data_IF_915318802470
#
_entry.id   IF_915318802470
#
_cell.length_a   1.000
_cell.length_b   1.000
_cell.length_c   1.000
_cell.angle_alpha   90.00
_cell.angle_beta   90.00
_cell.angle_gamma   90.00
#
_symmetry.space_group_name_H-M   'P 1'
#
loop_
_entity.id
_entity.type
_entity.pdbx_description
1 polymer ?
#
# COMPACT_ATOMS: atom_id res chain seq x y z
N UNK A 1 52.47 -55.50 5.45
CA UNK A 1 52.58 -53.75 4.85
C UNK A 1 51.37 -53.96 3.72
N UNK A 2 50.63 -52.73 3.72
CA UNK A 2 49.64 -52.55 2.58
C UNK A 2 48.25 -52.48 3.38
N UNK A 3 47.69 -51.67 4.20
CA UNK A 3 45.98 -51.66 4.94
C UNK A 3 45.99 -50.28 5.05
N UNK A 4 47.18 -49.20 4.93
CA UNK A 4 47.44 -47.94 5.14
C UNK A 4 47.11 -46.96 3.93
N UNK A 5 47.30 -46.87 3.36
CA UNK A 5 47.49 -46.29 1.61
C UNK A 5 46.09 -46.12 1.47
N UNK A 6 45.08 -46.67 1.25
CA UNK A 6 43.47 -46.61 0.47
C UNK A 6 42.40 -46.12 1.20
N UNK A 7 42.91 -45.62 2.75
CA UNK A 7 42.04 -44.32 3.62
C UNK A 7 42.24 -42.92 3.24
N UNK A 8 43.31 -42.77 3.01
CA UNK A 8 43.93 -41.28 2.76
C UNK A 8 43.41 -40.69 1.80
N UNK A 9 42.98 -41.41 0.19
CA UNK A 9 42.70 -40.62 -1.18
C UNK A 9 40.78 -40.59 -1.03
N UNK A 10 40.60 -41.46 -0.82
CA UNK A 10 38.55 -41.25 -0.26
C UNK A 10 38.39 -40.18 0.43
N UNK A 11 39.24 -39.94 1.64
CA UNK A 11 38.80 -38.76 2.73
C UNK A 11 39.06 -37.51 1.64
N UNK A 12 39.98 -37.24 0.57
CA UNK A 12 40.53 -35.60 -0.21
C UNK A 12 39.24 -35.68 -1.28
N UNK A 13 38.90 -37.16 -1.64
CA UNK A 13 37.94 -36.71 -2.57
C UNK A 13 36.05 -36.63 -2.13
N UNK A 14 35.98 -36.83 -0.93
CA UNK A 14 34.78 -36.02 -0.16
C UNK A 14 34.57 -34.78 -0.14
N UNK A 15 36.23 -34.17 0.35
CA UNK A 15 36.15 -32.81 0.84
C UNK A 15 36.46 -31.93 -0.49
N UNK A 16 36.85 -32.25 -1.84
CA UNK A 16 36.79 -31.43 -2.71
C UNK A 16 34.84 -31.67 -3.48
N UNK A 17 34.32 -33.00 -2.78
CA UNK A 17 33.03 -32.57 -3.84
C UNK A 17 32.10 -31.68 -2.99
N UNK A 18 32.14 -31.33 -1.46
CA UNK A 18 31.64 -30.68 -0.81
C UNK A 18 31.98 -29.00 -1.04
N UNK A 19 32.97 -28.92 -1.32
CA UNK A 19 33.95 -27.42 -1.73
C UNK A 19 32.76 -26.57 -3.13
N UNK A 20 32.81 -28.06 -4.44
CA UNK A 20 32.42 -27.35 -5.61
C UNK A 20 30.65 -27.36 -5.43
N UNK A 21 30.08 -27.93 -4.22
CA UNK A 21 28.71 -27.58 -4.01
C UNK A 21 27.68 -26.42 -4.08
N UNK A 22 29.60 -25.73 -2.80
CA UNK A 22 28.99 -24.14 -2.14
C UNK A 22 29.54 -23.27 -3.18
N UNK A 23 30.19 -23.53 -4.00
CA UNK A 23 30.00 -23.03 -5.33
C UNK A 23 29.07 -21.86 -6.08
N UNK A 24 28.10 -23.07 -6.51
CA UNK A 24 27.76 -22.71 -7.62
C UNK A 24 26.09 -21.91 -6.88
N UNK A 25 26.08 -21.75 -5.49
CA UNK A 25 25.21 -20.46 -5.07
C UNK A 25 25.16 -19.44 -5.15
N UNK A 26 26.43 -19.09 -5.29
CA UNK A 26 26.91 -17.17 -5.81
C UNK A 26 27.04 -16.66 -7.10
N UNK A 27 25.70 -17.29 -8.10
CA UNK A 27 25.76 -16.76 -9.11
C UNK A 27 25.19 -15.23 -8.89
N UNK A 28 26.00 -14.31 -8.80
CA UNK A 28 25.99 -13.06 -8.47
C UNK A 28 24.66 -12.41 -9.67
N UNK A 29 23.30 -11.86 -9.38
CA UNK A 29 22.92 -11.30 -10.10
C UNK A 29 23.46 -9.56 -10.39
N UNK A 30 24.39 -9.40 -10.47
CA UNK A 30 25.11 -8.49 -10.61
C UNK A 30 25.37 -8.14 -12.38
N UNK A 31 25.08 -9.25 -13.40
CA UNK A 31 24.87 -9.28 -14.47
C UNK A 31 23.65 -7.86 -14.91
N UNK A 32 24.29 -7.44 -16.60
CA UNK A 32 23.79 -6.14 -17.51
C UNK A 32 22.20 -6.98 -18.19
N UNK A 33 22.30 -8.52 -17.60
CA UNK A 33 21.06 -8.75 -18.70
C UNK A 33 19.32 -8.30 -18.21
N UNK A 34 19.05 -7.53 -19.11
CA UNK A 34 17.23 -7.26 -18.86
C UNK A 34 16.31 -8.27 -18.00
N UNK A 35 15.25 -7.50 -17.59
CA UNK A 35 14.32 -8.10 -16.95
C UNK A 35 13.18 -7.31 -17.56
N UNK A 36 12.17 -8.22 -17.40
CA UNK A 36 10.90 -8.24 -17.67
C UNK A 36 9.43 -7.97 -16.92
N UNK A 37 8.84 -6.96 -16.40
CA UNK A 37 7.89 -7.23 -15.45
C UNK A 37 6.80 -6.49 -16.38
N UNK A 38 5.64 -6.32 -15.48
CA UNK A 38 4.65 -5.48 -15.53
C UNK A 38 4.11 -4.83 -13.67
N UNK A 39 3.81 -3.45 -13.40
CA UNK A 39 3.31 -3.37 -12.25
C UNK A 39 1.56 -3.13 -12.77
N UNK A 40 0.74 -3.41 -11.80
CA UNK A 40 -0.41 -3.38 -11.42
C UNK A 40 0.05 -1.64 -10.54
N UNK A 41 -1.22 -0.83 -10.91
CA UNK A 41 -1.05 0.61 -9.99
C UNK A 41 -2.55 0.21 -9.64
N UNK A 42 -3.31 1.73 -9.10
CA UNK A 42 -4.76 1.88 -9.09
C UNK A 42 -5.12 2.71 -9.90
N UNK A 43 -5.22 4.11 -10.41
CA UNK A 43 -5.62 4.61 -11.40
C UNK A 43 -4.74 5.26 -13.00
N UNK A 44 -5.06 4.83 -13.61
CA UNK A 44 -4.46 6.05 -15.09
C UNK A 44 -3.69 7.26 -14.88
N UNK A 45 -3.46 7.45 -14.13
CA UNK A 45 -3.18 9.20 -13.98
C UNK A 45 -2.88 9.12 -11.84
N UNK A 46 -1.68 10.12 -11.57
CA UNK A 46 -1.78 10.28 -10.59
C UNK A 46 -0.85 9.96 -9.66
N UNK A 47 -0.21 9.55 -8.75
CA UNK A 47 0.77 9.05 -7.70
C UNK A 47 1.35 7.81 -8.21
N UNK A 48 0.25 6.86 -8.39
CA UNK A 48 1.12 5.76 -8.68
C UNK A 48 1.28 5.33 -10.15
N UNK A 49 0.80 5.89 -10.90
CA UNK A 49 1.35 6.15 -12.16
C UNK A 49 2.80 6.61 -12.54
N UNK A 50 3.10 7.82 -12.01
CA UNK A 50 3.96 8.70 -11.94
C UNK A 50 5.34 7.94 -11.03
N UNK A 51 5.06 7.27 -10.19
CA UNK A 51 6.26 6.28 -9.10
C UNK A 51 6.91 5.32 -9.77
N UNK A 52 5.51 4.33 -10.71
CA UNK A 52 5.82 3.35 -11.43
C UNK A 52 6.68 3.92 -12.54
N UNK A 53 6.63 4.80 -13.62
CA UNK A 53 7.17 4.95 -14.90
C UNK A 53 8.17 5.78 -14.69
N UNK A 54 8.54 6.62 -13.44
CA UNK A 54 9.86 6.92 -12.76
C UNK A 54 11.03 5.46 -12.54
N UNK A 55 10.45 4.28 -11.67
CA UNK A 55 10.85 2.89 -11.37
C UNK A 55 11.00 2.40 -12.62
N UNK A 56 10.14 1.79 -13.36
CA UNK A 56 10.40 1.89 -14.73
C UNK A 56 11.72 1.91 -16.14
N UNK A 57 11.81 3.37 -16.07
CA UNK A 57 12.67 4.29 -16.30
C UNK A 57 14.33 4.01 -15.66
N UNK A 58 14.52 3.99 -14.61
CA UNK A 58 15.12 3.65 -13.79
C UNK A 58 15.60 2.28 -13.85
N UNK A 59 14.75 1.57 -13.92
CA UNK A 59 15.28 -0.29 -14.42
C UNK A 59 15.62 -0.23 -15.44
N UNK A 60 15.11 0.59 -16.71
CA UNK A 60 16.03 0.29 -18.49
C UNK A 60 16.65 1.05 -18.39
N UNK A 61 17.18 1.95 -17.45
CA UNK A 61 18.27 2.54 -17.37
C UNK A 61 19.67 1.51 -16.75
N UNK A 62 19.09 0.77 -15.92
CA UNK A 62 20.15 -0.03 -14.85
C UNK A 62 19.93 -1.27 -16.06
N UNK A 63 19.68 -1.47 -16.50
CA UNK A 63 19.56 -3.18 -17.52
C UNK A 63 18.92 -2.78 -18.89
N UNK A 64 19.56 -2.20 -19.91
CA UNK A 64 19.73 -1.46 -21.12
C UNK A 64 18.84 -3.08 -21.74
N UNK A 65 17.29 -2.91 -22.79
CA UNK A 65 17.00 -3.90 -23.11
C UNK A 65 15.52 -4.52 -21.95
N UNK A 66 15.41 -3.80 -21.09
CA UNK A 66 14.46 -4.31 -20.26
C UNK A 66 13.35 -4.02 -20.64
N UNK A 67 11.84 -4.49 -20.40
CA UNK A 67 10.82 -4.51 -20.60
C UNK A 67 9.49 -4.10 -19.13
N UNK A 68 9.65 -2.88 -18.79
CA UNK A 68 9.10 -2.74 -17.55
C UNK A 68 7.67 -2.15 -17.98
N UNK A 69 6.30 -2.24 -17.79
CA UNK A 69 5.23 -1.36 -18.12
C UNK A 69 4.23 -1.35 -16.71
N UNK A 70 3.27 -0.08 -16.80
CA UNK A 70 2.33 -0.02 -16.13
C UNK A 70 0.82 0.00 -16.40
N UNK A 71 0.39 -0.84 -15.29
CA UNK A 71 -1.12 -0.79 -15.47
C UNK A 71 -1.84 -0.44 -14.82
N UNK A 72 -2.91 0.47 -15.28
CA UNK A 72 -3.89 0.86 -14.60
C UNK A 72 -4.96 -0.33 -13.78
N UNK A 73 -5.73 -0.32 -12.54
CA UNK A 73 -6.54 -0.83 -11.76
C UNK A 73 -6.86 -0.24 -10.73
N UNK A 74 -6.85 -1.47 -9.84
CA UNK A 74 -7.45 -1.42 -8.47
C UNK A 74 -6.82 -2.36 -7.39
N UNK A 75 -5.91 -1.78 -6.21
CA UNK A 75 -5.40 -2.56 -5.05
C UNK A 75 -6.11 -3.95 -5.19
N UNK A 76 -6.99 -4.44 -4.95
CA UNK A 76 -7.14 -5.74 -4.78
C UNK A 76 -7.20 -6.11 -6.54
N UNK A 77 -7.16 -5.66 -7.62
CA UNK A 77 -6.98 -6.09 -8.82
C UNK A 77 -5.54 -6.38 -8.86
N UNK A 78 -4.73 -5.70 -8.39
CA UNK A 78 -3.21 -5.66 -8.07
C UNK A 78 -3.23 -7.23 -8.06
N UNK A 79 -3.88 -7.36 -6.52
CA UNK A 79 -2.98 -8.27 -5.77
C UNK A 79 -4.20 -9.81 -6.74
N UNK A 80 -4.83 -9.61 -6.93
CA UNK A 80 -5.78 -11.08 -7.72
C UNK A 80 -4.45 -11.20 -9.65
N UNK A 81 -4.11 -10.02 -9.99
CA UNK A 81 -3.44 -10.33 -10.99
C UNK A 81 -1.78 -11.11 -10.83
N UNK A 82 -1.05 -10.67 -10.06
CA UNK A 82 -0.02 -10.89 -9.43
C UNK A 82 -0.09 -12.54 -8.92
N UNK A 83 -1.22 -12.88 -8.35
CA UNK A 83 -1.67 -14.09 -7.78
C UNK A 83 -1.60 -15.08 -8.61
N UNK A 84 -2.35 -15.06 -10.15
CA UNK A 84 -2.57 -15.65 -10.89
C UNK A 84 -1.89 -15.46 -12.49
N UNK A 85 -0.84 -14.77 -11.93
CA UNK A 85 0.45 -14.68 -12.87
C UNK A 85 0.32 -13.88 -14.14
N UNK A 86 -0.46 -12.73 -14.47
CA UNK A 86 -1.25 -11.72 -14.98
C UNK A 86 -0.08 -10.74 -15.06
N UNK A 87 0.44 -10.13 -14.23
CA UNK A 87 1.16 -9.10 -13.48
C UNK A 87 2.14 -9.86 -12.19
N UNK A 88 3.86 -8.87 -12.86
CA UNK A 88 4.84 -9.21 -11.94
C UNK A 88 4.35 -8.59 -10.26
N UNK A 89 4.41 -7.38 -10.34
CA UNK A 89 4.42 -6.68 -9.03
C UNK A 89 3.03 -6.27 -8.88
N UNK A 90 2.96 -5.72 -8.08
CA UNK A 90 1.63 -4.16 -7.58
C UNK A 90 2.32 -3.57 -6.76
N UNK A 91 1.91 -1.89 -6.27
CA UNK A 91 2.90 -1.02 -6.31
C UNK A 91 1.52 -0.44 -5.09
N UNK A 92 0.47 -0.93 -4.77
CA UNK A 92 -0.84 -0.71 -4.43
C UNK A 92 -1.21 -1.76 -3.00
N UNK A 93 -0.43 -2.35 -2.52
CA UNK A 93 -0.45 -3.48 -1.26
C UNK A 93 -1.01 -2.75 -0.04
N UNK A 94 -2.21 -2.97 0.58
CA UNK A 94 -2.21 -2.41 1.67
C UNK A 94 -2.63 -3.54 2.63
N UNK A 95 -3.01 -3.21 4.15
CA UNK A 95 -2.72 -4.04 5.12
C UNK A 95 -4.55 -4.49 4.89
N UNK A 96 -5.14 -4.33 4.97
CA UNK A 96 -6.77 -4.91 4.71
C UNK A 96 -7.39 -5.29 3.13
N UNK A 97 -6.25 -5.40 2.03
CA UNK A 97 -6.33 -5.45 0.95
C UNK A 97 -5.69 -7.17 1.06
N UNK A 98 -3.99 -7.19 1.86
CA UNK A 98 -3.62 -8.12 2.20
C UNK A 98 -4.29 -9.14 2.83
N UNK A 99 -4.89 -8.85 4.02
CA UNK A 99 -5.58 -9.80 4.92
C UNK A 99 -6.76 -9.56 4.32
N UNK A 100 -7.53 -9.39 3.39
CA UNK A 100 -8.76 -10.15 2.70
C UNK A 100 -8.52 -10.91 1.66
N UNK A 101 -7.11 -10.87 0.95
CA UNK A 101 -6.68 -11.76 -0.34
C UNK A 101 -6.16 -13.43 0.48
N UNK A 102 -5.35 -12.87 1.99
CA UNK A 102 -5.28 -14.14 2.53
C UNK A 102 -6.68 -14.97 3.02
N UNK A 103 -7.65 -13.77 3.37
CA UNK A 103 -8.60 -14.82 3.98
C UNK A 103 -9.87 -15.18 3.07
N UNK A 104 -9.65 -15.12 1.51
CA UNK A 104 -10.40 -15.25 0.77
C UNK A 104 -11.66 -14.22 1.05
N UNK A 105 -11.96 -13.04 1.48
CA UNK A 105 -13.04 -11.88 1.87
C UNK A 105 -13.36 -11.53 0.86
N UNK A 106 -14.68 -11.15 1.09
CA UNK A 106 -14.71 -9.90 -0.59
C UNK A 106 -14.02 -8.61 -0.69
N UNK A 107 -13.10 -8.42 -1.50
CA UNK A 107 -14.08 -8.67 -2.78
C UNK A 107 -13.24 -9.95 -3.28
N UNK A 108 -12.21 -10.45 -2.64
CA UNK A 108 -11.87 -12.05 -3.23
C UNK A 108 -12.56 -12.96 -2.90
N UNK A 109 -12.67 -14.24 -3.64
CA UNK A 109 -13.37 -15.06 -3.84
C UNK A 109 -12.41 -16.28 -3.16
N UNK A 110 -11.89 -16.25 -2.95
CA UNK A 110 -10.34 -17.45 -2.53
C UNK A 110 -9.46 -16.86 -1.56
N UNK A 111 -9.08 -17.91 -0.64
CA UNK A 111 -7.73 -17.42 -0.26
C UNK A 111 -6.58 -17.08 -1.49
N UNK A 112 -5.56 -16.56 -1.41
CA UNK A 112 -4.78 -16.40 -1.94
C UNK A 112 -3.26 -16.62 -1.25
N UNK A 113 -3.64 -17.05 -0.05
CA UNK A 113 -2.26 -17.88 0.63
C UNK A 113 -1.21 -18.19 -0.02
N UNK A 114 0.15 -18.04 0.01
CA UNK A 114 1.27 -18.85 -0.52
C UNK A 114 1.24 -18.56 -2.36
N UNK A 115 0.41 -17.63 -2.87
CA UNK A 115 0.32 -16.97 -4.22
C UNK A 115 1.24 -15.82 -4.52
N UNK A 116 1.16 -14.68 -3.49
CA UNK A 116 2.09 -13.31 -3.14
C UNK A 116 3.08 -13.67 -2.50
N UNK A 117 4.02 -12.49 -2.37
CA UNK A 117 4.99 -12.14 -1.53
C UNK A 117 4.71 -10.86 -1.05
N UNK A 118 5.79 -10.12 0.03
CA UNK A 118 5.96 -8.92 0.58
C UNK A 118 7.52 -8.74 -0.42
N UNK A 119 7.51 -7.62 -0.87
CA UNK A 119 9.02 -7.09 -1.57
C UNK A 119 9.39 -6.02 -1.47
N UNK A 120 8.75 -5.01 -0.34
CA UNK A 120 9.11 -3.63 -0.30
C UNK A 120 8.01 -2.82 0.43
N UNK A 121 8.41 -1.71 1.45
CA UNK A 121 7.90 -0.60 1.74
C UNK A 121 7.59 0.38 0.58
N UNK A 122 6.53 1.03 0.34
CA UNK A 122 6.40 1.92 -0.57
C UNK A 122 6.31 3.30 0.23
N UNK A 123 5.30 3.63 1.12
CA UNK A 123 5.07 4.40 1.59
C UNK A 123 4.13 4.55 3.25
N UNK A 124 4.75 5.04 3.91
CA UNK A 124 3.92 5.02 5.49
C UNK A 124 2.94 6.41 5.85
N UNK A 125 2.92 7.02 5.08
CA UNK A 125 2.36 8.67 5.19
C UNK A 125 1.13 8.93 4.70
N UNK A 126 0.14 7.73 3.69
CA UNK A 126 -1.16 7.98 3.19
C UNK A 126 -2.36 8.44 4.99
N UNK A 127 -2.75 9.58 4.74
CA UNK A 127 -3.52 9.98 5.56
C UNK A 127 -5.05 9.46 4.94
N UNK A 128 -5.81 8.97 6.02
CA UNK A 128 -7.03 8.73 5.63
C UNK A 128 -8.08 10.05 6.13
N UNK A 129 -8.60 11.01 5.39
CA UNK A 129 -9.53 12.35 5.47
C UNK A 129 -10.82 11.79 5.42
N UNK A 130 -11.38 12.28 6.55
CA UNK A 130 -12.80 12.50 6.86
C UNK A 130 -13.40 13.62 6.84
N UNK A 131 -14.09 14.13 5.59
CA UNK A 131 -14.19 15.88 5.42
C UNK A 131 -15.76 15.73 5.10
N UNK A 132 -16.14 16.53 5.72
CA UNK A 132 -17.94 16.92 5.48
C UNK A 132 -17.88 18.23 5.36
N UNK A 133 -19.21 18.72 4.74
CA UNK A 133 -19.66 20.13 4.27
C UNK A 133 -19.65 20.77 5.90
N UNK A 134 -19.42 21.64 6.22
CA UNK A 134 -19.52 22.77 6.68
C UNK A 134 -21.06 22.99 6.92
N UNK A 135 -21.77 23.21 5.89
CA UNK A 135 -23.57 22.85 5.50
C UNK A 135 -24.37 22.01 6.24
N UNK A 136 -23.77 20.99 6.06
CA UNK A 136 -24.72 19.42 6.54
C UNK A 136 -24.14 19.46 8.10
N UNK A 137 -23.10 19.73 8.27
CA UNK A 137 -22.26 19.71 9.93
C UNK A 137 -22.96 20.57 10.19
N UNK A 138 -23.05 21.40 10.17
CA UNK A 138 -24.37 22.70 11.20
C UNK A 138 -25.38 22.25 10.98
N UNK A 139 -26.14 22.10 9.80
CA UNK A 139 -27.68 21.59 9.87
C UNK A 139 -27.92 20.21 10.60
N UNK A 140 -26.86 19.00 10.45
CA UNK A 140 -27.19 18.03 11.45
C UNK A 140 -27.11 17.71 12.88
N UNK A 141 -26.15 18.82 13.24
CA UNK A 141 -25.61 19.04 14.15
C UNK A 141 -24.08 17.68 15.07
N UNK A 142 -23.41 17.96 13.57
CA UNK A 142 -22.93 16.66 13.71
C UNK A 142 -21.05 16.96 14.05
N UNK A 143 -20.10 16.72 14.29
CA UNK A 143 -18.90 16.93 14.35
C UNK A 143 -17.38 15.61 14.20
N UNK A 144 -18.05 14.66 14.79
CA UNK A 144 -17.72 13.48 14.83
C UNK A 144 -18.24 12.13 14.55
N UNK A 145 -17.33 11.33 14.53
CA UNK A 145 -18.08 9.66 14.50
C UNK A 145 -19.54 9.47 15.26
N UNK A 146 -19.02 9.72 16.40
CA UNK A 146 -19.47 9.70 17.48
C UNK A 146 -21.45 10.30 17.50
N UNK A 147 -21.07 11.48 17.04
CA UNK A 147 -22.27 12.45 16.94
C UNK A 147 -23.47 11.79 15.46
N UNK A 148 -22.38 11.48 14.71
CA UNK A 148 -23.05 10.35 13.01
C UNK A 148 -23.53 9.42 13.96
N UNK A 149 -23.18 8.64 15.23
CA UNK A 149 -23.51 7.69 14.94
C UNK A 149 -24.97 7.67 16.46
N UNK A 150 -25.00 8.71 17.16
CA UNK A 150 -25.94 8.84 17.93
C UNK A 150 -27.31 9.50 17.33
N UNK A 151 -26.65 10.61 16.42
CA UNK A 151 -27.91 11.09 15.64
C UNK A 151 -28.52 10.64 14.34
N UNK A 152 -28.00 9.25 13.82
CA UNK A 152 -28.17 8.68 12.26
C UNK A 152 -28.21 9.66 11.39
N UNK A 153 -27.64 11.10 11.17
CA UNK A 153 -28.28 11.89 9.81
C UNK A 153 -28.71 11.01 8.36
N UNK A 154 -29.40 11.23 7.80
CA UNK A 154 -29.47 10.99 6.07
C UNK A 154 -28.64 11.78 5.59
N UNK A 155 -27.69 11.47 4.97
CA UNK A 155 -26.43 11.59 4.11
C UNK A 155 -26.32 11.10 2.71
N UNK A 156 -25.42 11.76 1.82
CA UNK A 156 -25.00 11.50 0.60
C UNK A 156 -23.74 11.26 1.19
N UNK A 157 -22.47 10.21 1.54
CA UNK A 157 -21.58 9.83 1.87
C UNK A 157 -20.68 9.50 0.53
N UNK A 158 -19.63 9.99 0.28
CA UNK A 158 -18.70 10.10 -0.98
C UNK A 158 -17.80 8.33 -0.49
N UNK A 159 -17.26 7.62 -0.84
CA UNK A 159 -16.47 6.20 -0.63
C UNK A 159 -15.28 6.24 -1.98
N UNK A 160 -14.78 4.80 -1.33
CA UNK A 160 -13.72 4.88 -3.16
C UNK A 160 -15.32 3.69 -3.47
N UNK A 161 -14.30 3.14 -4.55
CA UNK A 161 -14.64 1.74 -5.18
C UNK A 161 -14.47 0.67 -4.55
N UNK A 162 -15.34 -0.67 -4.51
CA UNK A 162 -14.75 -1.76 -4.03
C UNK A 162 -13.16 -2.88 -3.64
N UNK A 163 -12.83 -2.15 -4.70
CA UNK A 163 -11.30 -2.53 -5.55
C UNK A 163 -10.73 -1.69 -4.53
N UNK A 164 -10.74 -0.48 -3.92
CA UNK A 164 -10.08 0.25 -2.64
C UNK A 164 -9.72 0.20 -1.19
N UNK A 165 -9.59 -1.08 -0.50
CA UNK A 165 -9.89 -0.99 0.87
C UNK A 165 -8.99 -0.47 1.79
N UNK A 166 -7.81 -0.24 1.26
CA UNK A 166 -6.74 0.46 2.01
C UNK A 166 -7.03 1.96 2.41
N UNK A 167 -7.61 3.19 1.23
CA UNK A 167 -7.71 4.19 2.06
C UNK A 167 -8.90 4.62 2.05
N UNK A 168 -9.98 4.62 0.95
CA UNK A 168 -11.19 4.92 1.26
C UNK A 168 -12.15 3.98 1.64
N UNK A 169 -12.63 3.54 0.79
CA UNK A 169 -13.70 2.24 1.03
C UNK A 169 -14.00 1.12 2.57
N UNK A 170 -12.07 1.15 2.17
CA UNK A 170 -11.74 0.26 3.84
C UNK A 170 -12.14 1.03 4.93
N UNK A 171 -11.19 1.85 4.82
CA UNK A 171 -11.44 2.68 6.09
C UNK A 171 -12.57 3.19 6.71
N UNK A 172 -13.85 3.76 6.08
CA UNK A 172 -14.98 3.84 5.87
C UNK A 172 -15.88 2.79 6.50
N UNK A 173 -15.70 1.46 6.03
CA UNK A 173 -15.89 0.12 7.09
C UNK A 173 -15.39 0.26 8.04
N UNK A 174 -14.07 0.49 7.98
CA UNK A 174 -13.42 -0.23 9.51
C UNK A 174 -14.06 1.09 10.52
N UNK A 175 -13.86 2.33 10.48
CA UNK A 175 -14.45 3.04 11.04
C UNK A 175 -16.04 3.28 11.68
N UNK A 176 -16.81 2.89 10.79
CA UNK A 176 -18.02 2.46 11.19
C UNK A 176 -18.36 1.15 11.35
N UNK A 177 -17.49 0.41 11.19
CA UNK A 177 -17.51 -0.68 11.82
C UNK A 177 -17.38 -1.12 13.38
N UNK A 178 -16.07 0.06 13.96
CA UNK A 178 -15.90 0.05 14.73
C UNK A 178 -16.81 0.44 15.96
N UNK A 179 -18.49 1.09 15.23
CA UNK A 179 -19.42 1.43 16.20
C UNK A 179 -20.38 0.15 15.80
N UNK A 180 -19.85 -0.75 15.44
CA UNK A 180 -21.01 -1.86 14.80
C UNK A 180 -21.66 -1.72 13.49
N UNK A 181 -21.61 -0.79 13.25
CA UNK A 181 -22.47 -0.13 11.87
C UNK A 181 -21.97 -0.60 10.47
N UNK A 182 -22.38 -1.23 10.00
CA UNK A 182 -22.23 -1.80 7.86
C UNK A 182 -23.04 -0.74 7.51
N UNK A 183 -22.85 -1.21 5.92
CA UNK A 183 -23.83 -0.35 5.00
C UNK A 183 -25.16 -0.46 5.25
N UNK A 184 -26.13 -2.22 5.77
CA UNK A 184 -27.33 -2.31 6.23
C UNK A 184 -27.91 -1.00 6.85
N UNK A 185 -27.15 -0.68 8.15
CA UNK A 185 -27.36 -0.12 9.00
C UNK A 185 -27.52 1.28 8.57
N UNK A 186 -26.29 1.78 7.63
CA UNK A 186 -26.45 3.50 7.19
C UNK A 186 -27.55 3.53 6.40
N UNK A 187 -28.10 2.62 5.33
CA UNK A 187 -28.99 2.41 4.78
C UNK A 187 -30.61 2.69 5.84
N UNK A 188 -30.75 1.97 6.46
CA UNK A 188 -31.62 2.54 7.42
C UNK A 188 -31.94 3.94 7.65
N UNK A 189 -30.75 4.40 7.92
CA UNK A 189 -30.74 6.00 7.94
C UNK A 189 -30.66 6.80 7.04
N UNK A 190 -30.93 6.24 6.04
CA UNK A 190 -31.25 7.40 4.71
C UNK A 190 -30.28 7.47 4.46
N UNK A 191 -28.68 7.06 4.35
CA UNK A 191 -27.25 6.81 4.00
C UNK A 191 -27.08 6.86 2.25
N UNK A 192 -27.07 7.71 1.75
CA UNK A 192 -26.82 7.06 0.02
C UNK A 192 -25.14 7.16 -0.02
N UNK A 193 -24.97 6.25 -0.88
CA UNK A 193 -23.17 5.83 -1.15
C UNK A 193 -22.95 6.49 -2.34
N UNK A 194 -22.22 7.45 -2.76
CA UNK A 194 -21.25 7.41 -4.11
C UNK A 194 -19.80 6.88 -3.81
N UNK A 195 -20.00 6.50 -4.91
CA UNK A 195 -18.35 5.17 -5.18
C UNK A 195 -18.03 5.35 -6.56
N UNK A 196 -16.19 6.15 -6.16
CA UNK A 196 -15.57 6.29 -7.30
C UNK A 196 -14.13 6.62 -6.68
N UNK A 197 -13.41 6.96 -7.72
CA UNK A 197 -11.65 7.13 -7.36
C UNK A 197 -11.97 8.61 -6.12
N UNK A 198 -10.67 8.47 -5.85
CA UNK A 198 -10.62 10.13 -4.95
C UNK A 198 -10.65 11.47 -5.86
N UNK A 199 -10.63 11.62 -6.88
CA UNK A 199 -10.21 12.76 -7.41
C UNK A 199 -11.84 12.76 -7.92
N UNK A 200 -12.64 11.71 -8.15
CA UNK A 200 -14.49 11.81 -8.64
C UNK A 200 -14.84 12.03 -6.97
N UNK A 201 -14.69 11.41 -6.29
CA UNK A 201 -14.86 12.05 -4.61
C UNK A 201 -14.94 13.44 -4.61
N UNK A 202 -13.60 13.87 -4.23
CA UNK A 202 -13.55 15.16 -4.29
C UNK A 202 -14.02 16.60 -5.23
N UNK A 203 -14.32 16.21 -6.18
CA UNK A 203 -15.29 16.29 -7.20
C UNK A 203 -16.62 16.59 -7.07
N UNK A 204 -17.09 15.49 -6.73
CA UNK A 204 -18.59 15.57 -6.13
C UNK A 204 -19.05 16.43 -4.78
N UNK A 205 -17.57 16.30 -3.96
CA UNK A 205 -17.70 17.00 -2.28
C UNK A 205 -17.50 18.50 -2.96
N UNK A 206 -17.00 18.91 -3.69
CA UNK A 206 -16.93 20.68 -4.65
C UNK A 206 -18.06 20.84 -4.86
N UNK A 207 -18.86 20.12 -5.61
CA UNK A 207 -20.17 20.63 -6.48
C UNK A 207 -21.49 20.19 -5.82
N UNK A 208 -21.06 20.16 -4.49
CA UNK A 208 -22.06 20.07 -3.19
C UNK A 208 -23.07 18.57 -3.79
N UNK A 209 -22.67 17.83 -4.19
CA UNK A 209 -23.54 16.60 -4.11
C UNK A 209 -22.83 15.38 -3.10
N UNK A 210 -22.50 15.55 -2.50
CA UNK A 210 -21.59 14.83 -1.43
C UNK A 210 -21.83 15.65 -0.27
N UNK A 211 -22.03 14.86 1.11
CA UNK A 211 -22.47 15.67 2.09
C UNK A 211 -20.95 15.30 3.42
N UNK A 212 -20.15 14.09 2.75
CA UNK A 212 -19.10 13.98 3.85
C UNK A 212 -18.40 13.03 2.53
N UNK A 213 -16.82 12.72 2.80
CA UNK A 213 -16.38 12.14 1.93
C UNK A 213 -15.31 11.42 3.11
N UNK A 214 -14.98 10.26 2.37
CA UNK A 214 -13.91 9.39 3.64
C UNK A 214 -12.76 9.03 2.18
N UNK A 215 -11.52 9.44 2.18
CA UNK A 215 -10.79 9.86 1.47
C UNK A 215 -9.22 9.40 1.57
N UNK A 216 -8.40 8.60 1.02
CA UNK A 216 -7.15 8.38 1.68
C UNK A 216 -6.46 9.60 0.42
N UNK A 217 -5.30 10.39 0.78
CA UNK A 217 -4.57 11.41 0.41
C UNK A 217 -3.05 11.68 1.14
N UNK A 218 -2.27 12.59 0.52
CA UNK A 218 -1.42 12.48 1.64
C UNK A 218 -1.19 14.03 1.85
N UNK A 219 -1.63 14.43 2.93
CA UNK A 219 -1.14 15.88 3.83
C UNK A 219 0.08 16.96 3.78
N UNK A 220 -0.70 17.87 3.63
CA UNK A 220 -1.93 18.81 3.18
C UNK A 220 -2.07 18.08 1.83
N UNK A 221 -3.29 18.32 1.36
CA UNK A 221 -3.28 18.30 0.02
C UNK A 221 -4.46 19.59 -0.83
N UNK A 222 -3.36 20.31 -2.11
CA UNK A 222 -4.25 21.23 -2.28
C UNK A 222 -5.51 21.43 -2.59
N UNK A 223 -6.09 20.11 -3.20
CA UNK A 223 -7.41 20.28 -3.54
C UNK A 223 -8.52 20.17 -2.84
N UNK A 224 -8.11 19.88 -1.46
CA UNK A 224 -8.92 20.03 -0.47
C UNK A 224 -9.06 21.46 0.40
N UNK A 225 -7.97 21.80 0.27
CA UNK A 225 -7.53 23.50 0.68
C UNK A 225 -8.51 24.71 -0.20
N UNK A 226 -8.60 23.86 -2.09
CA UNK A 226 -9.25 24.77 -2.62
C UNK A 226 -11.08 24.42 -2.74
N UNK A 227 -11.14 23.34 -2.59
CA UNK A 227 -12.62 22.77 -1.85
C UNK A 227 -13.39 23.89 -1.17
N UNK A 228 -12.28 23.79 0.54
CA UNK A 228 -12.55 24.71 1.24
C UNK A 228 -12.73 25.83 1.36
N UNK A 229 -12.16 26.40 0.19
CA UNK A 229 -12.09 28.44 -0.18
C UNK A 229 -13.59 28.50 -0.60
N UNK A 230 -14.06 27.52 -1.48
CA UNK A 230 -15.87 27.67 -2.16
C UNK A 230 -16.54 27.06 -1.50
N UNK A 231 -16.38 25.98 -0.93
CA UNK A 231 -17.16 25.44 0.06
C UNK A 231 -16.71 24.67 1.22
N UNK A 232 -17.05 25.60 2.24
CA UNK A 232 -16.66 25.18 3.88
C UNK A 232 -16.19 23.84 4.11
N UNK A 233 -15.40 23.33 4.61
CA UNK A 233 -15.15 22.06 5.45
C UNK A 233 -15.08 21.80 6.90
N UNK A 234 -15.29 20.80 7.32
CA UNK A 234 -14.64 20.35 8.95
C UNK A 234 -14.56 19.20 8.81
N UNK A 235 -13.45 19.05 9.39
CA UNK A 235 -12.90 17.39 9.47
C UNK A 235 -13.66 16.99 10.88
N UNK A 236 -13.88 15.46 9.96
CA UNK A 236 -15.01 14.57 11.08
C UNK A 236 -13.95 13.96 12.06
N UNK A 237 -14.27 14.44 13.77
CA UNK A 237 -13.12 13.77 14.22
C UNK A 237 -13.31 12.40 14.48
N UNK A 238 -12.22 11.57 14.99
CA UNK A 238 -12.37 10.48 15.25
C UNK A 238 -12.08 10.20 16.55
N UNK A 239 -12.85 9.39 17.37
CA UNK A 239 -12.44 8.46 18.44
C UNK A 239 -11.00 7.61 18.93
N UNK A 240 -10.13 7.95 19.35
CA UNK A 240 -8.86 7.52 19.33
C UNK A 240 -9.16 6.06 19.16
N UNK A 241 -9.47 5.82 20.80
CA UNK A 241 -9.21 4.17 20.92
C UNK A 241 -10.08 3.15 19.92
N UNK A 242 -11.38 3.48 19.68
CA UNK A 242 -12.03 3.06 18.24
C UNK A 242 -11.49 3.03 16.87
N UNK A 243 -10.65 4.09 16.56
CA UNK A 243 -10.20 3.79 15.20
C UNK A 243 -8.66 3.29 15.54
N UNK A 244 -8.09 3.39 16.72
CA UNK A 244 -7.31 2.15 17.10
C UNK A 244 -7.33 0.81 16.78
N UNK A 245 -8.39 0.58 17.88
CA UNK A 245 -9.28 -0.84 17.66
C UNK A 245 -9.84 -1.09 16.10
N UNK A 246 -10.03 -0.54 14.91
CA UNK A 246 -10.55 -0.46 14.06
C UNK A 246 -9.36 -0.93 12.69
N UNK A 247 -8.30 0.07 13.06
CA UNK A 247 -7.03 0.15 12.33
C UNK A 247 -5.75 -0.83 12.74
N UNK A 248 -5.48 -0.89 13.99
CA UNK A 248 -3.93 -1.53 14.63
C UNK A 248 -3.88 -2.97 14.03
N UNK A 249 -4.60 -3.80 13.60
CA UNK A 249 -4.64 -4.96 13.21
C UNK A 249 -3.94 -5.12 11.92
N UNK A 250 -3.83 -4.10 10.98
CA UNK A 250 -3.44 -4.15 9.82
C UNK A 250 -1.88 -2.78 9.72
N UNK A 251 -1.42 -2.92 10.98
CA UNK A 251 0.22 -2.20 11.24
C UNK A 251 -0.31 -0.61 10.68
N UNK A 252 -1.59 -0.21 10.97
CA UNK A 252 -1.92 1.67 10.65
C UNK A 252 -1.72 2.13 11.44
N UNK A 253 -1.37 3.65 11.89
CA UNK A 253 -1.39 4.50 12.66
C UNK A 253 -2.65 5.06 13.18
N UNK A 254 -2.97 5.26 13.91
CA UNK A 254 -3.66 6.65 14.64
C UNK A 254 -2.74 7.54 15.23
N UNK A 255 -2.77 8.79 14.47
CA UNK A 255 -2.24 9.94 14.84
C UNK A 255 -2.49 11.22 15.14
N UNK A 256 -2.57 12.03 16.00
CA UNK A 256 -2.97 13.57 15.90
C UNK A 256 -2.78 14.32 15.02
N UNK A 257 -4.32 14.82 14.66
CA UNK A 257 -4.13 16.09 13.54
C UNK A 257 -4.12 16.96 14.65
N UNK A 258 -2.94 18.12 14.75
CA UNK A 258 -3.42 19.47 15.40
C UNK A 258 -4.02 20.46 14.47
N UNK A 259 -4.40 21.31 15.30
CA UNK A 259 -5.23 22.50 14.98
C UNK A 259 -4.45 23.07 14.15
N UNK A 260 -5.09 23.32 12.56
CA UNK A 260 -4.42 24.13 11.71
C UNK A 260 -3.56 23.22 10.84
N UNK A 261 -3.75 21.80 11.38
CA UNK A 261 -3.20 20.75 9.73
C UNK A 261 -3.85 21.31 8.82
N UNK A 262 -4.78 21.73 8.83
CA UNK A 262 -5.64 22.48 7.44
C UNK A 262 -6.16 23.51 8.10
N UNK A 263 -6.66 24.67 7.05
CA UNK A 263 -7.47 25.96 7.71
C UNK A 263 -8.76 26.01 8.67
N UNK A 264 -9.26 24.55 8.21
CA UNK A 264 -10.23 24.44 8.91
C UNK A 264 -10.64 23.19 10.00
N UNK A 265 -8.93 22.89 10.41
CA UNK A 265 -9.04 22.09 11.80
C UNK A 265 -8.82 23.30 12.88
N UNK A 266 -9.69 23.13 13.29
CA UNK A 266 -9.95 24.28 14.46
C UNK A 266 -9.60 23.50 15.98
N UNK A 267 -9.60 22.65 16.11
CA UNK A 267 -9.05 22.04 17.37
C UNK A 267 -8.03 20.43 16.90
N UNK A 268 -7.22 20.15 17.51
CA UNK A 268 -7.13 18.80 17.89
C UNK A 268 -7.55 17.45 17.40
N UNK A 269 -7.28 16.81 16.89
CA UNK A 269 -8.45 15.51 16.30
C UNK A 269 -7.33 14.34 16.16
N UNK A 270 -7.71 12.83 15.97
CA UNK A 270 -7.15 11.81 15.45
C UNK A 270 -7.47 11.43 13.91
N UNK A 271 -6.54 10.98 13.43
CA UNK A 271 -6.86 10.54 11.73
C UNK A 271 -5.77 9.36 12.00
N UNK A 272 -6.11 8.58 10.84
CA UNK A 272 -5.94 7.08 10.31
C UNK A 272 -4.73 7.75 9.48
N UNK A 273 -3.14 7.15 9.30
CA UNK A 273 -2.42 6.71 8.27
C UNK A 273 -1.76 5.04 8.25
N UNK A 274 -2.12 4.87 6.83
CA UNK A 274 -2.13 4.19 6.32
C UNK A 274 -0.84 3.74 5.81
N UNK A 275 -0.21 2.60 5.32
CA UNK A 275 0.96 2.30 4.35
C UNK A 275 0.41 1.65 3.36
N UNK A 276 1.22 1.55 2.28
CA UNK A 276 1.18 0.68 1.06
C UNK A 276 2.84 -0.13 0.65
N UNK A 277 2.54 -1.27 0.33
CA UNK A 277 3.48 -2.07 -0.18
C UNK A 277 3.65 -2.48 -1.44
N UNK A 278 4.83 -2.42 -2.22
CA UNK A 278 5.02 -3.41 -3.06
C UNK A 278 5.02 -4.87 -3.04
N UNK A 279 4.01 -5.47 -3.54
CA UNK A 279 3.75 -7.16 -3.63
C UNK A 279 4.24 -7.57 -5.13
N UNK A 280 4.67 -8.42 -4.62
CA UNK A 280 4.81 -9.79 -5.92
C UNK A 280 4.46 -10.99 -5.77
N UNK A 281 4.12 -11.28 -7.51
CA UNK A 281 3.78 -12.88 -7.52
C UNK A 281 4.94 -13.93 -6.92
N UNK A 282 4.37 -15.20 -6.44
CA UNK A 282 5.56 -16.02 -6.14
C UNK A 282 5.82 -16.87 -7.81
N UNK A 283 5.75 -16.45 -8.66
CA UNK A 283 6.06 -16.86 -9.72
C UNK A 283 6.87 -16.16 -10.41
N UNK A 284 7.63 -15.22 -9.88
CA UNK A 284 8.82 -14.30 -10.36
C UNK A 284 9.80 -15.03 -10.20
N UNK A 285 10.55 -14.60 -10.85
CA UNK A 285 12.24 -15.21 -10.78
C UNK A 285 12.60 -13.89 -9.47
N UNK A 286 13.87 -15.24 -8.69
CA UNK A 286 15.10 -14.25 -7.70
C UNK A 286 15.39 -13.11 -8.32
N UNK A 287 15.92 -13.12 -9.68
CA UNK A 287 17.09 -12.77 -9.96
C UNK A 287 15.91 -11.41 -10.51
N UNK A 288 14.48 -11.34 -11.62
CA UNK A 288 14.08 -10.30 -11.57
C UNK A 288 13.97 -9.36 -9.93
N UNK A 289 13.63 -9.95 -9.06
CA UNK A 289 12.94 -8.66 -7.95
C UNK A 289 14.27 -8.11 -7.40
N UNK A 290 15.57 -9.20 -7.49
CA UNK A 290 16.88 -8.67 -6.80
C UNK A 290 16.87 -7.82 -7.91
N UNK A 291 17.41 -7.59 -8.50
CA UNK A 291 17.70 -6.60 -9.84
C UNK A 291 17.15 -5.24 -9.98
N UNK A 292 15.36 -5.60 -9.73
CA UNK A 292 14.37 -4.57 -9.52
C UNK A 292 14.88 -3.22 -8.30
N UNK A 293 14.68 -4.02 -7.22
CA UNK A 293 15.08 -3.34 -6.04
C UNK A 293 16.78 -3.06 -5.70
N UNK A 294 17.66 -3.64 -6.58
CA UNK A 294 19.03 -3.37 -6.47
C UNK A 294 18.96 -1.77 -7.55
N UNK A 295 18.35 -1.84 -8.90
CA UNK A 295 18.18 -1.00 -9.48
C UNK A 295 17.18 0.63 -8.91
N UNK A 296 16.23 0.15 -8.33
CA UNK A 296 15.48 1.53 -7.30
C UNK A 296 16.63 2.10 -6.48
N UNK A 297 17.51 1.37 -5.95
CA UNK A 297 17.99 1.76 -4.18
C UNK A 297 19.35 2.39 -4.84
N UNK A 298 20.38 1.61 -5.73
CA UNK A 298 20.98 2.28 -6.58
C UNK A 298 20.72 3.51 -7.02
N UNK A 299 19.42 4.25 -7.75
CA UNK A 299 18.84 5.51 -8.32
C UNK A 299 18.25 6.09 -6.89
N UNK A 300 18.76 6.17 -5.74
CA UNK A 300 17.57 6.40 -4.31
C UNK A 300 17.08 7.47 -4.60
N UNK A 301 18.45 8.82 -5.14
CA UNK A 301 18.09 9.92 -5.23
C UNK A 301 17.28 10.65 -6.02
N UNK A 302 17.30 9.65 -7.44
CA UNK A 302 16.09 9.85 -7.95
C UNK A 302 14.12 9.33 -7.50
N UNK A 303 14.27 8.23 -7.10
CA UNK A 303 13.01 7.97 -6.42
C UNK A 303 12.31 8.93 -5.36
N UNK A 304 13.70 9.15 -4.41
CA UNK A 304 13.13 10.34 -3.57
C UNK A 304 13.04 11.70 -4.48
N UNK A 305 13.08 12.15 -5.14
CA UNK A 305 12.70 13.50 -5.81
C UNK A 305 11.17 13.56 -6.72
N UNK A 306 10.64 12.30 -6.56
CA UNK A 306 8.90 11.65 -7.71
C UNK A 306 8.11 12.26 -7.11
N UNK A 307 8.00 12.10 -5.11
CA UNK A 307 6.94 12.81 -4.47
C UNK A 307 7.36 12.75 -2.84
N UNK A 308 7.25 13.63 -2.38
CA UNK A 308 7.61 14.33 -1.21
C UNK A 308 7.60 12.89 -0.29
N UNK A 309 6.15 11.75 0.11
CA UNK A 309 5.69 10.42 0.86
C UNK A 309 7.72 9.82 0.43
N UNK A 310 8.00 10.10 -0.40
CA UNK A 310 8.99 9.35 -1.04
C UNK A 310 10.45 9.86 -0.17
N UNK A 311 10.66 11.27 -0.08
CA UNK A 311 11.43 11.71 0.43
C UNK A 311 12.72 10.56 1.92
N UNK A 312 12.19 10.00 2.44
CA UNK A 312 12.76 8.94 3.20
C UNK A 312 12.79 7.48 2.81
N UNK A 313 13.02 7.38 1.14
CA UNK A 313 13.17 6.17 0.46
C UNK A 313 14.43 5.57 0.78
N UNK A 314 14.97 4.35 1.18
CA UNK A 314 16.05 4.01 1.58
C UNK A 314 16.38 2.25 1.91
N UNK A 315 17.04 1.90 1.87
CA UNK A 315 17.03 0.19 1.74
C UNK A 315 16.50 0.08 3.30
N UNK A 316 17.15 0.62 4.40
CA UNK A 316 16.61 0.70 5.69
C UNK A 316 14.62 0.84 5.66
N UNK A 317 14.25 1.89 5.31
CA UNK A 317 12.64 1.93 4.69
C UNK A 317 11.93 1.40 4.21
N UNK A 318 12.60 0.46 3.39
CA UNK A 318 11.78 -0.36 2.43
C UNK A 318 11.77 -1.46 2.82
N UNK A 319 12.95 -2.38 3.15
CA UNK A 319 12.72 -3.30 4.26
C UNK A 319 11.74 -3.86 4.94
N UNK A 320 11.13 -2.37 5.66
CA UNK A 320 10.08 -2.76 6.80
C UNK A 320 8.52 -3.30 6.07
N UNK A 321 8.30 -4.96 6.89
CA UNK A 321 7.57 -5.35 6.51
C UNK A 321 6.37 -5.28 8.08
N UNK A 322 5.29 -4.57 7.42
CA UNK A 322 4.42 -4.67 8.58
C UNK A 322 2.99 -5.71 8.67
N UNK A 323 3.43 -6.83 7.45
CA UNK A 323 2.51 -7.74 7.16
C UNK A 323 3.04 -9.11 7.82
N UNK A 324 2.00 -10.25 7.59
CA UNK A 324 2.25 -11.57 8.03
C UNK A 324 3.00 -12.11 6.27
N UNK A 325 2.85 -11.96 5.68
CA UNK A 325 3.66 -12.35 4.16
C UNK A 325 4.92 -12.18 4.41
N UNK A 326 5.65 -13.53 3.99
CA UNK A 326 7.45 -13.95 3.54
C UNK A 326 7.61 -12.40 2.90
N UNK A 327 8.96 -12.42 2.97
CA UNK A 327 9.73 -11.55 1.74
C UNK A 327 9.64 -12.76 0.30
N UNK A 328 9.77 -12.38 -0.47
CA UNK A 328 10.11 -12.93 -1.83
C UNK A 328 11.53 -13.05 -1.43
N UNK A 329 11.69 -14.34 -2.25
CA UNK A 329 13.52 -14.75 -2.06
C UNK A 329 14.15 -13.55 -2.94
N UNK A 330 13.99 -13.35 -4.00
CA UNK A 330 14.67 -12.30 -4.53
C UNK A 330 14.95 -10.85 -3.62
N UNK A 331 14.11 -10.69 -2.91
CA UNK A 331 14.08 -9.72 -2.34
C UNK A 331 15.01 -9.56 -0.79
N UNK A 332 14.46 -11.19 -0.09
CA UNK A 332 15.72 -11.80 0.87
C UNK A 332 16.88 -11.48 0.84
N UNK A 333 17.46 -11.83 -0.63
CA UNK A 333 18.74 -11.82 -0.86
C UNK A 333 18.99 -10.55 -0.96
N UNK A 334 18.80 -9.76 -1.59
CA UNK A 334 18.82 -8.46 -1.82
C UNK A 334 18.85 -7.71 -0.57
N UNK A 335 18.05 -7.54 0.71
CA UNK A 335 18.20 -7.28 1.85
C UNK A 335 19.63 -7.71 2.80
N UNK A 336 19.63 -9.16 2.54
CA UNK A 336 20.90 -9.63 3.55
C UNK A 336 22.12 -8.89 3.08
N UNK A 337 22.28 -9.01 1.46
CA UNK A 337 23.23 -8.68 0.83
C UNK A 337 23.75 -7.20 0.68
N UNK A 338 23.28 -6.39 1.00
CA UNK A 338 22.60 -4.88 1.30
C UNK A 338 23.02 -4.21 3.06
N UNK A 339 22.93 -5.83 3.05
CA UNK A 339 23.56 -5.17 5.38
C UNK A 339 22.22 -4.91 6.02
N UNK A 340 20.86 -4.45 5.61
CA UNK A 340 19.97 -4.10 6.19
C UNK A 340 18.66 -5.59 6.88
N UNK A 341 19.34 -6.51 6.61
CA UNK A 341 18.66 -7.66 7.14
C UNK A 341 19.52 -9.20 7.83
N UNK A 342 19.35 -9.64 8.74
CA UNK A 342 20.26 -10.46 9.25
C UNK A 342 19.87 -12.43 8.83
#
# INVERSE_FOLDING_TARGET
MSLHRLSVAAAAALLSATALSASTLAQSFNDKKPISYSVDGATATGYFKVVAETINSIVREAYPGSDATYKPGSPAGGILNISNGKSEFTFTGGGPEIEFALEGKAPFKESLKGKFSFMMMMHDELVVHALMTKEFSDRAGVRSYDDIVAKKPAMRLGVNTTGNLQSTYGMYLLHFGAYGIGDAELAKWGVTLFRGNTNEGLSQMRDGKIDMLVNGAFLPTAEVIDINRGRPLVWVEGNEQRMKSAVGKYGYKVVKLEKGGYPFVERDTFMTVNWNAGLVGNHVSEETVYKFLKAITDAKDKVQKVHPSLAKFSKEAIVRNPTSLPLHPGALRFYREAGVMK
#
